data_IF_093305908450
#
_entry.id   IF_093305908450
#
_cell.length_a   1.000
_cell.length_b   1.000
_cell.length_c   1.000
_cell.angle_alpha   90.00
_cell.angle_beta   90.00
_cell.angle_gamma   90.00
#
_symmetry.space_group_name_H-M   'P 1'
#
loop_
_entity.id
_entity.type
_entity.pdbx_description
1 polymer ?
#
# COMPACT_ATOMS: atom_id res chain seq x y z
N UNK A 1 56.68 51.17 -75.27
CA UNK A 1 55.70 50.58 -76.37
C UNK A 1 54.83 49.71 -75.51
N UNK A 2 53.75 49.89 -76.58
CA UNK A 2 52.53 50.15 -76.49
C UNK A 2 51.60 49.84 -75.13
N UNK A 3 50.72 50.53 -74.57
CA UNK A 3 49.83 50.51 -73.54
C UNK A 3 48.49 50.06 -74.42
N UNK A 4 47.60 49.17 -73.55
CA UNK A 4 46.34 48.06 -73.67
C UNK A 4 45.29 49.04 -72.58
N UNK A 5 44.86 49.80 -73.05
CA UNK A 5 43.51 50.54 -72.26
C UNK A 5 42.67 49.16 -72.16
N UNK A 6 41.96 49.04 -71.17
CA UNK A 6 40.82 47.60 -71.05
C UNK A 6 39.61 48.67 -70.81
N UNK A 7 38.66 48.59 -71.16
CA UNK A 7 37.41 49.29 -70.86
C UNK A 7 36.70 48.77 -69.35
N UNK A 8 36.58 49.06 -68.32
CA UNK A 8 35.46 48.69 -67.38
C UNK A 8 33.96 49.07 -67.92
N UNK A 9 33.38 47.95 -67.73
CA UNK A 9 31.99 47.33 -67.90
C UNK A 9 31.20 47.87 -66.55
N UNK A 10 30.62 49.00 -65.72
CA UNK A 10 30.06 48.66 -64.86
C UNK A 10 29.09 47.30 -64.52
N UNK A 11 28.83 47.06 -63.42
CA UNK A 11 28.09 46.01 -63.10
C UNK A 11 26.93 46.73 -61.88
N UNK A 12 25.53 47.18 -62.01
CA UNK A 12 24.84 47.09 -61.27
C UNK A 12 24.85 45.95 -60.52
N UNK A 13 24.94 46.49 -59.38
CA UNK A 13 24.49 45.39 -58.23
C UNK A 13 23.10 45.82 -57.52
N UNK A 14 22.44 45.12 -57.43
CA UNK A 14 20.83 45.36 -56.85
C UNK A 14 20.85 43.97 -55.78
N UNK A 15 20.90 45.58 -54.73
CA UNK A 15 20.84 44.60 -53.70
C UNK A 15 19.67 44.34 -52.95
N UNK A 16 19.34 42.75 -53.23
CA UNK A 16 18.32 42.22 -52.96
C UNK A 16 18.27 41.82 -50.94
N UNK A 17 17.23 42.63 -50.83
CA UNK A 17 16.86 42.60 -49.03
C UNK A 17 16.13 41.42 -48.71
N UNK A 18 16.60 40.87 -48.39
CA UNK A 18 15.99 38.88 -47.62
C UNK A 18 15.88 39.49 -46.74
N UNK A 19 14.86 39.98 -46.22
CA UNK A 19 14.03 40.21 -44.76
C UNK A 19 14.52 38.67 -43.98
N UNK A 20 15.17 38.36 -43.48
CA UNK A 20 15.18 37.27 -42.82
C UNK A 20 14.05 36.68 -41.46
N UNK A 21 13.23 36.02 -41.66
CA UNK A 21 11.57 35.63 -41.14
C UNK A 21 12.24 35.21 -39.92
N UNK A 22 12.78 35.47 -38.67
CA UNK A 22 13.34 35.02 -37.76
C UNK A 22 11.82 34.31 -36.88
N UNK A 23 11.45 33.69 -36.97
CA UNK A 23 10.76 32.63 -36.43
C UNK A 23 10.92 32.29 -35.22
N UNK A 24 10.64 32.85 -34.08
CA UNK A 24 10.96 32.69 -32.89
C UNK A 24 9.96 31.69 -32.27
N UNK A 25 10.40 30.70 -32.25
CA UNK A 25 10.56 29.27 -31.89
C UNK A 25 10.47 29.62 -30.26
N UNK A 26 9.09 29.90 -29.82
CA UNK A 26 8.91 29.78 -28.64
C UNK A 26 9.32 28.25 -27.81
N UNK A 27 10.12 27.57 -26.71
CA UNK A 27 10.20 26.35 -26.54
C UNK A 27 9.19 26.42 -25.54
N UNK A 28 8.31 25.58 -26.33
CA UNK A 28 6.72 25.01 -25.55
C UNK A 28 7.48 24.38 -24.43
N UNK A 29 7.55 24.60 -23.29
CA UNK A 29 7.92 24.54 -21.71
C UNK A 29 7.31 22.79 -21.92
N UNK A 30 7.89 22.68 -22.19
CA UNK A 30 7.14 20.47 -22.58
C UNK A 30 6.85 20.52 -20.54
N UNK A 31 5.44 20.38 -20.38
CA UNK A 31 4.53 20.43 -19.29
C UNK A 31 5.80 18.70 -18.72
N UNK A 32 6.26 18.66 -17.72
CA UNK A 32 6.87 18.07 -16.98
C UNK A 32 5.51 16.79 -16.39
N UNK A 33 5.01 15.91 -17.52
CA UNK A 33 3.79 15.05 -17.31
C UNK A 33 3.67 14.59 -16.31
N UNK A 34 3.02 14.95 -15.10
CA UNK A 34 3.24 14.50 -13.65
C UNK A 34 2.88 13.16 -13.90
N UNK A 35 3.68 11.98 -13.20
CA UNK A 35 3.92 10.75 -13.20
C UNK A 35 2.70 10.17 -12.93
N UNK A 36 1.79 9.24 -13.85
CA UNK A 36 0.82 8.98 -13.75
C UNK A 36 0.55 6.96 -13.43
N UNK A 37 1.96 6.64 -13.05
CA UNK A 37 2.34 5.75 -12.28
C UNK A 37 2.61 5.88 -10.89
N UNK A 38 1.54 5.10 -9.92
CA UNK A 38 1.29 5.26 -8.74
C UNK A 38 1.72 4.03 -7.63
N UNK A 39 2.87 4.28 -7.00
CA UNK A 39 3.47 2.87 -6.24
C UNK A 39 2.88 2.83 -5.14
N UNK A 40 1.84 2.38 -4.68
CA UNK A 40 1.39 1.94 -2.91
C UNK A 40 2.00 0.93 -2.57
N UNK A 41 2.79 0.83 -1.51
CA UNK A 41 3.01 -0.14 -0.35
C UNK A 41 1.85 -0.24 0.54
N UNK A 42 1.22 -1.49 0.85
CA UNK A 42 -0.02 -1.62 1.07
C UNK A 42 0.27 -3.01 2.27
N UNK A 43 -0.21 -3.13 3.14
CA UNK A 43 -0.59 -4.19 4.41
C UNK A 43 -1.20 -5.68 3.61
N UNK A 44 -0.97 -6.33 3.68
CA UNK A 44 -1.41 -7.44 3.03
C UNK A 44 -2.81 -8.10 3.10
N UNK A 45 -3.33 -7.96 4.56
CA UNK A 45 -4.44 -7.45 4.64
C UNK A 45 -5.77 -6.83 4.63
N UNK A 46 -4.72 -5.83 3.17
CA UNK A 46 -6.00 -4.68 2.31
C UNK A 46 -6.18 -5.57 1.09
N UNK A 47 -5.66 -6.40 0.83
CA UNK A 47 -5.38 -6.87 -0.60
C UNK A 47 -6.45 -6.99 -1.26
N UNK A 48 -8.07 -8.00 -0.63
CA UNK A 48 -9.33 -8.12 -0.98
C UNK A 48 -9.46 -7.03 -1.74
N UNK A 49 -9.82 -5.45 -0.58
CA UNK A 49 -10.60 -4.51 -0.33
C UNK A 49 -9.55 -3.40 -1.83
N UNK A 50 -8.35 -3.23 -1.26
CA UNK A 50 -7.55 -2.23 -2.21
C UNK A 50 -7.41 -2.94 -3.84
N UNK A 51 -7.31 -4.54 -4.17
CA UNK A 51 -7.64 -4.92 -5.38
C UNK A 51 -8.62 -4.25 -6.12
N UNK A 52 -9.86 -4.10 -5.51
CA UNK A 52 -10.92 -4.00 -6.32
C UNK A 52 -11.46 -2.03 -5.94
N UNK A 53 -11.27 -1.56 -5.36
CA UNK A 53 -11.10 -0.55 -5.25
C UNK A 53 -10.23 0.48 -5.92
N UNK A 54 -9.15 0.24 -6.22
CA UNK A 54 -8.20 0.72 -7.19
C UNK A 54 -8.43 0.56 -8.36
N UNK A 55 -9.18 -0.48 -8.92
CA UNK A 55 -9.64 -0.67 -10.03
C UNK A 55 -10.86 0.57 -10.37
N UNK A 56 -11.61 0.65 -9.58
CA UNK A 56 -12.84 1.66 -9.96
C UNK A 56 -12.17 2.82 -10.44
N UNK A 57 -11.04 3.51 -9.35
CA UNK A 57 -10.20 4.42 -9.45
C UNK A 57 -9.60 4.79 -10.84
N UNK A 58 -8.81 3.66 -11.54
CA UNK A 58 -8.31 3.60 -12.84
C UNK A 58 -9.50 3.74 -13.64
N UNK A 59 -10.52 2.82 -13.78
CA UNK A 59 -11.80 2.84 -14.66
C UNK A 59 -11.89 4.38 -14.64
N UNK A 60 -12.10 5.43 -13.75
CA UNK A 60 -12.43 6.85 -13.60
C UNK A 60 -11.45 8.03 -14.21
N UNK A 61 -10.12 7.33 -14.04
CA UNK A 61 -9.42 8.08 -14.42
C UNK A 61 -8.16 7.64 -15.49
N UNK A 62 -8.27 7.46 -16.64
CA UNK A 62 -7.40 7.38 -18.21
C UNK A 62 -6.39 7.35 -17.85
N UNK A 63 -5.22 6.43 -17.94
CA UNK A 63 -3.76 7.05 -18.21
C UNK A 63 -3.21 7.04 -16.87
N UNK A 64 -3.87 6.50 -15.49
CA UNK A 64 -3.15 6.07 -14.44
C UNK A 64 -3.24 4.76 -14.06
N UNK A 65 -2.27 4.75 -13.83
CA UNK A 65 -1.68 3.44 -13.51
C UNK A 65 -1.55 3.35 -11.71
N UNK A 66 -2.26 2.20 -11.06
CA UNK A 66 -1.69 2.17 -9.47
C UNK A 66 -1.35 0.89 -9.38
N UNK A 67 0.25 0.56 -9.03
CA UNK A 67 0.89 -0.37 -8.64
C UNK A 67 0.53 -0.41 -7.31
N UNK A 68 -0.31 -1.72 -7.07
CA UNK A 68 0.44 -2.20 -5.24
C UNK A 68 1.00 -3.40 -4.94
N UNK A 69 1.84 -2.86 -3.93
CA UNK A 69 2.82 -4.07 -3.44
C UNK A 69 2.37 -4.38 -2.19
N UNK A 70 1.80 -5.57 -1.90
CA UNK A 70 1.54 -6.58 -0.76
C UNK A 70 2.23 -6.76 -0.15
N UNK A 71 2.71 -6.62 1.30
CA UNK A 71 3.50 -7.55 1.83
C UNK A 71 3.25 -7.29 3.77
N UNK A 72 4.24 -8.09 4.51
CA UNK A 72 4.03 -7.30 5.67
C UNK A 72 4.63 -5.77 5.90
N UNK A 73 3.72 -5.02 6.92
CA UNK A 73 4.22 -3.83 7.01
C UNK A 73 5.70 -3.65 7.24
N UNK A 74 6.05 -4.29 8.15
CA UNK A 74 7.32 -4.12 8.45
C UNK A 74 8.46 -4.16 7.05
N UNK A 75 8.43 -5.41 6.38
CA UNK A 75 9.00 -5.92 5.43
C UNK A 75 8.81 -4.33 5.00
N UNK A 76 7.65 -3.82 4.29
CA UNK A 76 7.63 -2.78 3.29
C UNK A 76 8.50 -1.72 4.03
N UNK A 77 8.24 -0.92 4.90
CA UNK A 77 9.08 -0.05 5.61
C UNK A 77 10.63 -0.41 5.55
N UNK A 78 11.18 -1.57 5.71
CA UNK A 78 12.78 -1.90 5.49
C UNK A 78 12.40 -1.65 4.01
N UNK A 79 12.01 -2.61 2.92
CA UNK A 79 11.80 -1.44 1.64
C UNK A 79 12.17 -0.50 1.23
N UNK A 80 11.18 0.55 2.30
CA UNK A 80 10.72 2.20 1.96
C UNK A 80 12.43 2.35 2.40
N UNK A 81 13.06 2.26 3.64
CA UNK A 81 14.42 2.73 4.76
C UNK A 81 15.86 2.23 3.10
N UNK A 82 15.14 0.98 2.47
CA UNK A 82 16.42 0.95 0.95
C UNK A 82 16.27 1.42 -0.27
N UNK A 83 15.41 2.26 0.06
CA UNK A 83 14.94 3.38 -1.06
C UNK A 83 14.28 2.73 -1.77
N UNK A 84 13.24 2.20 -2.13
CA UNK A 84 12.58 1.20 -2.63
C UNK A 84 11.50 2.31 -3.19
N UNK A 85 11.31 2.80 -4.36
CA UNK A 85 10.45 4.22 -4.69
C UNK A 85 8.65 3.82 -4.05
N UNK A 86 8.23 4.65 -3.88
CA UNK A 86 6.51 4.76 -3.35
C UNK A 86 5.74 5.59 -3.43
N UNK A 87 4.90 6.01 -3.34
CA UNK A 87 4.08 7.24 -3.52
C UNK A 87 3.18 6.94 -2.19
N UNK A 88 2.63 5.82 -1.92
CA UNK A 88 1.64 5.94 -0.59
C UNK A 88 1.97 4.69 0.30
N UNK A 89 2.28 4.64 1.69
CA UNK A 89 2.12 3.50 2.61
C UNK A 89 1.13 3.25 3.27
N UNK A 90 0.53 1.81 3.46
CA UNK A 90 -0.24 1.68 4.45
C UNK A 90 -0.16 0.76 5.34
N UNK A 91 0.19 1.16 6.28
CA UNK A 91 1.01 0.22 7.44
C UNK A 91 -0.31 -0.57 8.52
N UNK A 92 -0.39 -2.22 8.88
CA UNK A 92 -1.59 -2.23 9.63
C UNK A 92 -0.64 -2.41 11.18
N UNK A 93 0.28 -1.09 11.21
CA UNK A 93 0.85 -1.22 12.75
C UNK A 93 1.50 0.62 12.63
N UNK A 94 1.51 0.99 13.97
CA UNK A 94 2.16 2.12 14.20
C UNK A 94 3.63 2.14 14.09
N UNK A 95 4.44 0.94 14.66
CA UNK A 95 5.62 0.80 14.91
C UNK A 95 6.21 0.92 13.60
N UNK A 96 5.59 0.04 12.66
CA UNK A 96 5.87 -0.06 11.04
C UNK A 96 6.24 1.15 10.04
N UNK A 97 4.64 2.20 11.00
CA UNK A 97 4.63 2.89 9.70
C UNK A 97 5.98 4.53 10.70
N UNK A 98 6.34 4.29 11.68
CA UNK A 98 7.37 4.73 12.26
C UNK A 98 8.51 4.91 12.16
N UNK A 99 8.77 3.42 11.62
CA UNK A 99 10.13 2.57 11.00
C UNK A 99 10.45 3.31 9.69
N UNK A 100 9.34 3.75 8.93
CA UNK A 100 9.65 3.95 7.94
C UNK A 100 9.39 5.71 8.00
N UNK A 101 9.10 6.50 9.10
CA UNK A 101 8.82 7.78 9.53
C UNK A 101 9.90 8.98 8.21
N UNK A 102 11.21 8.61 8.08
CA UNK A 102 12.11 9.57 7.57
C UNK A 102 11.45 9.71 6.01
N UNK A 103 11.31 9.18 5.52
CA UNK A 103 10.27 9.22 4.55
C UNK A 103 9.01 9.07 4.29
N UNK A 104 8.32 9.19 5.40
CA UNK A 104 6.57 9.83 5.49
C UNK A 104 6.01 11.15 5.35
N UNK A 105 5.46 11.72 4.76
CA UNK A 105 4.74 13.06 5.20
C UNK A 105 3.16 12.50 5.81
N UNK A 106 2.55 13.41 6.47
CA UNK A 106 1.10 13.46 6.75
C UNK A 106 0.61 12.03 7.15
N UNK A 107 1.75 11.09 7.70
CA UNK A 107 0.93 10.07 8.14
C UNK A 107 -0.11 10.07 9.31
N UNK A 108 -0.90 9.77 9.36
CA UNK A 108 -2.53 9.47 10.40
C UNK A 108 -2.70 8.42 10.29
N UNK A 109 -4.37 8.09 11.09
CA UNK A 109 -4.47 7.05 11.75
C UNK A 109 -5.73 6.85 10.64
N UNK A 110 -5.92 5.34 10.39
CA UNK A 110 -6.80 5.10 9.10
C UNK A 110 -8.08 4.28 9.52
N UNK A 111 -7.78 2.90 9.74
CA UNK A 111 -9.03 2.05 10.50
C UNK A 111 -8.06 1.20 11.24
N UNK A 112 -9.09 0.34 12.11
CA UNK A 112 -8.77 -0.43 12.81
C UNK A 112 -9.32 -2.20 12.68
N UNK A 113 -7.95 -3.13 12.86
CA UNK A 113 -8.27 -4.48 12.90
C UNK A 113 -8.55 -5.39 14.12
N UNK A 114 -8.63 -6.62 13.97
CA UNK A 114 -8.81 -7.38 15.44
C UNK A 114 -8.19 -8.01 14.90
N UNK A 115 -6.94 -9.15 15.86
CA UNK A 115 -6.77 -10.37 15.79
C UNK A 115 -7.90 -11.23 16.22
N UNK A 116 -7.94 -12.53 15.54
CA UNK A 116 -9.09 -13.62 15.89
C UNK A 116 -8.03 -15.22 15.96
N UNK A 117 -8.32 -15.94 16.53
CA UNK A 117 -8.11 -17.35 16.11
C UNK A 117 -9.34 -17.72 14.87
N UNK A 118 -8.55 -18.01 14.09
CA UNK A 118 -9.16 -18.81 13.22
C UNK A 118 -9.17 -19.98 12.94
N UNK A 119 -10.28 -20.74 12.35
CA UNK A 119 -10.68 -22.57 12.58
C UNK A 119 -11.29 -22.92 11.56
N UNK A 120 -11.01 -24.26 10.59
CA UNK A 120 -12.33 -24.51 9.69
C UNK A 120 -13.91 -24.27 10.30
N UNK A 121 -14.56 -24.33 9.68
CA UNK A 121 -15.76 -24.43 9.66
C UNK A 121 -16.36 -25.61 11.00
N UNK A 122 -15.90 -26.79 10.26
CA UNK A 122 -16.10 -28.14 11.20
C UNK A 122 -15.33 -28.38 12.07
N UNK A 123 -14.37 -27.73 12.39
CA UNK A 123 -13.07 -27.84 13.74
C UNK A 123 -13.90 -28.05 14.86
N UNK A 124 -13.27 -28.75 15.99
CA UNK A 124 -13.74 -28.81 17.46
C UNK A 124 -13.18 -28.32 18.00
N UNK A 125 -12.20 -27.42 17.90
CA UNK A 125 -11.63 -26.13 18.18
C UNK A 125 -12.84 -25.00 18.48
N UNK A 126 -13.61 -24.84 20.17
CA UNK A 126 -14.09 -23.81 20.28
C UNK A 126 -13.76 -22.90 21.15
N UNK A 127 -12.90 -22.69 21.83
CA UNK A 127 -12.17 -21.95 22.86
C UNK A 127 -10.20 -21.25 22.61
N UNK A 128 -9.47 -20.77 22.77
CA UNK A 128 -8.41 -20.13 22.68
C UNK A 128 -7.53 -21.45 23.53
N UNK A 129 -8.09 -22.23 24.69
CA UNK A 129 -7.35 -22.91 25.54
C UNK A 129 -7.68 -24.53 25.01
N UNK A 130 -8.42 -24.58 23.91
CA UNK A 130 -8.20 -25.91 23.01
C UNK A 130 -7.03 -26.41 22.26
N UNK A 131 -6.20 -25.02 21.92
CA UNK A 131 -4.89 -24.96 21.44
C UNK A 131 -4.03 -25.74 22.58
N UNK A 132 -3.98 -26.96 22.31
CA UNK A 132 -2.77 -28.25 23.13
C UNK A 132 -2.08 -28.33 21.94
N UNK A 133 -1.08 -29.30 22.97
CA UNK A 133 0.23 -29.96 22.21
C UNK A 133 -0.38 -30.62 20.84
N UNK A 134 -1.73 -31.45 21.02
CA UNK A 134 -2.28 -32.13 19.49
C UNK A 134 -2.59 -31.19 18.79
N UNK A 135 -3.02 -30.09 18.85
CA UNK A 135 -3.36 -29.13 17.44
C UNK A 135 -1.79 -28.14 17.09
N UNK A 136 -2.31 -28.76 15.30
CA UNK A 136 -1.27 -27.95 14.65
C UNK A 136 -1.91 -26.40 14.68
N UNK A 137 -1.14 -25.73 15.12
CA UNK A 137 -1.79 -24.01 14.91
C UNK A 137 -0.79 -22.72 14.76
N UNK A 138 -0.63 -21.80 13.65
CA UNK A 138 0.31 -21.03 13.77
C UNK A 138 0.03 -19.49 13.91
N UNK A 139 0.85 -18.49 13.38
CA UNK A 139 0.25 -17.04 13.70
C UNK A 139 1.71 -16.27 12.87
N UNK A 140 1.55 -15.32 12.93
CA UNK A 140 2.35 -14.17 11.91
C UNK A 140 3.71 -14.23 13.03
N UNK A 141 4.90 -14.33 12.21
CA UNK A 141 6.22 -13.80 12.82
C UNK A 141 6.15 -12.72 13.99
N UNK A 142 6.59 -12.55 15.13
CA UNK A 142 6.93 -11.47 16.22
C UNK A 142 7.37 -10.09 16.02
N UNK A 143 7.99 -10.12 14.59
CA UNK A 143 8.09 -9.25 13.41
C UNK A 143 7.93 -8.28 13.15
N UNK A 144 6.24 -8.85 13.03
CA UNK A 144 5.23 -8.19 11.85
C UNK A 144 4.21 -7.58 12.46
N UNK A 145 3.04 -6.96 12.14
CA UNK A 145 1.95 -6.04 12.66
C UNK A 145 1.24 -7.57 13.39
N UNK A 146 0.49 -8.55 12.62
CA UNK A 146 -0.15 -9.19 12.57
C UNK A 146 0.13 -9.98 13.98
N UNK A 147 1.71 -10.08 13.79
CA UNK A 147 2.48 -11.29 14.94
C UNK A 147 2.69 -11.01 16.93
N UNK A 148 2.57 -9.09 16.17
CA UNK A 148 3.15 -8.10 17.48
C UNK A 148 1.21 -7.87 18.35
N UNK A 149 0.64 -8.27 17.06
CA UNK A 149 -0.75 -7.75 17.70
C UNK A 149 -1.22 -9.30 18.67
N UNK A 150 -0.85 -10.21 17.53
CA UNK A 150 -1.35 -11.76 18.49
C UNK A 150 -0.26 -12.12 19.95
N UNK A 151 0.72 -11.13 19.84
CA UNK A 151 1.52 -11.26 21.23
C UNK A 151 0.77 -10.75 22.08
N UNK A 152 0.06 -9.25 22.33
CA UNK A 152 -0.45 -8.56 22.97
C UNK A 152 -1.48 -9.63 22.99
N UNK A 153 -1.92 -9.77 22.47
CA UNK A 153 -4.19 -10.25 22.44
C UNK A 153 -3.89 -11.93 23.06
N UNK A 154 -2.52 -12.46 23.24
CA UNK A 154 -1.94 -14.34 24.02
C UNK A 154 -2.10 -13.33 25.27
N UNK A 155 -0.80 -12.54 24.88
CA UNK A 155 -0.44 -12.23 26.73
C UNK A 155 -1.25 -11.51 27.85
N UNK A 156 -2.62 -10.77 27.31
CA UNK A 156 -3.49 -10.11 28.02
C UNK A 156 -4.27 -11.13 28.91
N UNK A 157 -3.99 -12.40 28.29
CA UNK A 157 -5.25 -13.52 29.52
C UNK A 157 -4.50 -14.85 29.54
N UNK A 158 -3.46 -15.01 28.95
CA UNK A 158 -2.37 -16.26 29.30
C UNK A 158 -3.15 -17.40 28.86
N UNK A 159 -3.82 -17.24 27.48
CA UNK A 159 -5.31 -18.83 27.33
C UNK A 159 -4.24 -19.69 26.74
N UNK A 160 -3.39 -19.68 25.85
CA UNK A 160 -3.10 -20.83 24.89
C UNK A 160 -1.45 -20.52 25.77
N UNK A 161 -1.48 -22.27 25.73
CA UNK A 161 -0.91 -23.10 27.10
C UNK A 161 0.37 -23.86 26.13
N UNK A 162 0.20 -23.71 24.67
CA UNK A 162 0.75 -24.33 23.91
C UNK A 162 1.74 -23.67 22.84
N UNK A 163 2.82 -23.83 21.80
CA UNK A 163 3.64 -23.19 21.23
C UNK A 163 3.18 -23.57 19.46
N UNK A 164 2.73 -22.39 18.53
CA UNK A 164 2.88 -22.55 17.19
C UNK A 164 3.22 -23.29 16.58
N UNK A 165 3.03 -24.12 15.96
CA UNK A 165 3.99 -25.15 14.77
C UNK A 165 5.17 -24.79 14.07
N UNK A 166 4.49 -22.86 13.63
CA UNK A 166 5.23 -22.00 12.56
C UNK A 166 5.25 -20.90 12.57
N UNK A 167 5.72 -19.92 12.38
CA UNK A 167 5.83 -18.74 12.17
C UNK A 167 5.69 -17.83 10.52
N UNK A 168 4.92 -17.52 10.78
CA UNK A 168 4.86 -17.09 9.17
C UNK A 168 5.27 -15.44 9.02
N UNK A 169 5.31 -15.12 7.81
CA UNK A 169 5.67 -13.76 7.13
C UNK A 169 4.81 -12.54 7.21
N UNK A 170 3.65 -13.10 6.98
CA UNK A 170 2.35 -12.38 7.16
C UNK A 170 1.24 -12.73 7.05
N UNK A 171 0.32 -11.63 7.21
CA UNK A 171 -1.02 -12.50 7.42
C UNK A 171 -1.93 -13.09 6.05
N UNK A 172 -1.25 -12.90 5.00
CA UNK A 172 -1.77 -13.77 3.24
C UNK A 172 -1.20 -14.75 3.84
N UNK A 173 0.01 -15.40 3.86
CA UNK A 173 0.81 -16.62 4.40
C UNK A 173 0.00 -17.38 5.51
N UNK A 174 0.09 -16.68 6.48
CA UNK A 174 -0.57 -17.42 7.06
C UNK A 174 -2.45 -17.85 6.72
N UNK A 175 -3.22 -17.06 6.47
CA UNK A 175 -4.54 -17.64 5.92
C UNK A 175 -4.55 -18.29 4.54
N UNK A 176 -3.55 -18.75 4.03
CA UNK A 176 -2.82 -19.53 2.82
C UNK A 176 -2.88 -20.85 3.15
N UNK A 177 -2.10 -21.00 4.75
CA UNK A 177 -1.78 -22.51 4.90
C UNK A 177 -2.95 -23.16 6.14
N UNK A 178 -3.70 -21.85 6.48
CA UNK A 178 -4.78 -22.38 7.12
C UNK A 178 -5.69 -23.07 5.90
N UNK A 179 -6.50 -21.99 4.63
CA UNK A 179 -7.28 -22.30 4.11
C UNK A 179 -6.52 -23.56 3.33
N UNK A 180 -5.36 -24.09 3.18
CA UNK A 180 -4.53 -25.50 2.39
C UNK A 180 -5.39 -26.75 2.96
N UNK A 181 -5.31 -26.20 4.55
CA UNK A 181 -5.91 -27.27 5.47
C UNK A 181 -4.18 -27.71 5.83
N UNK A 182 -3.14 -26.94 5.64
CA UNK A 182 -1.90 -27.28 6.27
C UNK A 182 -2.13 -27.74 8.15
N UNK A 183 -3.13 -26.78 8.53
CA UNK A 183 -3.00 -26.31 10.22
C UNK A 183 -4.64 -26.41 10.36
N UNK A 184 -4.57 -26.73 11.70
CA UNK A 184 -6.28 -26.67 12.54
C UNK A 184 -6.68 -25.26 12.63
N UNK A 185 -5.64 -24.81 12.84
CA UNK A 185 -5.88 -23.19 13.45
C UNK A 185 -5.03 -22.16 12.99
N UNK A 186 -5.39 -20.83 12.72
CA UNK A 186 -4.31 -20.06 12.76
C UNK A 186 -4.74 -18.83 13.30
N UNK A 187 -3.67 -17.72 14.02
CA UNK A 187 -4.13 -16.28 14.74
C UNK A 187 -4.19 -15.83 13.48
N UNK A 188 -5.14 -15.27 13.27
CA UNK A 188 -5.47 -13.92 11.65
C UNK A 188 -6.13 -12.81 11.99
N UNK A 189 -6.18 -11.80 10.91
CA UNK A 189 -7.31 -10.76 11.24
C UNK A 189 -8.32 -11.25 11.14
N UNK A 190 -9.80 -10.58 11.92
CA UNK A 190 -10.99 -10.89 11.63
C UNK A 190 -11.52 -10.36 10.07
N UNK A 191 -11.09 -9.87 9.54
CA UNK A 191 -11.02 -9.47 8.25
C UNK A 191 -10.79 -10.88 7.37
N UNK A 192 -9.82 -11.58 7.55
CA UNK A 192 -9.48 -12.79 7.10
C UNK A 192 -10.46 -13.50 6.84
N UNK A 193 -11.59 -13.32 7.92
CA UNK A 193 -12.47 -14.91 8.58
C UNK A 193 -13.58 -14.13 7.57
N UNK A 194 -13.96 -12.54 8.04
CA UNK A 194 -15.05 -12.65 7.07
C UNK A 194 -14.47 -12.48 5.26
N UNK A 195 -14.11 -12.65 4.86
CA UNK A 195 -13.60 -12.46 3.34
C UNK A 195 -13.39 -14.11 3.07
N UNK A 196 -13.74 -15.09 3.76
CA UNK A 196 -13.95 -16.49 3.61
C UNK A 196 -15.37 -17.68 4.85
N UNK A 197 -16.21 -16.99 4.59
CA UNK A 197 -16.93 -17.43 5.50
C UNK A 197 -17.76 -18.45 5.44
N UNK A 198 -17.54 -19.28 4.28
CA UNK A 198 -17.43 -20.76 3.87
C UNK A 198 -16.71 -21.45 4.34
N UNK A 199 -15.91 -21.32 4.65
CA UNK A 199 -14.02 -22.24 4.93
C UNK A 199 -13.96 -22.33 6.40
N UNK A 200 -13.83 -20.18 6.81
CA UNK A 200 -13.09 -20.83 8.32
C UNK A 200 -14.42 -19.88 9.11
N UNK A 201 -14.19 -20.41 10.46
CA UNK A 201 -14.95 -19.48 11.60
C UNK A 201 -14.00 -19.10 12.92
N UNK A 202 -14.36 -17.13 12.98
CA UNK A 202 -13.69 -16.82 14.35
C UNK A 202 -14.01 -17.36 16.00
N UNK A 203 -13.06 -17.19 16.62
CA UNK A 203 -12.76 -17.45 17.73
C UNK A 203 -12.31 -16.23 18.38
N UNK A 204 -13.08 -15.68 19.51
CA UNK A 204 -12.95 -13.94 19.36
C UNK A 204 -11.40 -13.89 21.00
N UNK A 205 -10.80 -12.91 20.93
CA UNK A 205 -10.51 -13.14 22.37
C UNK A 205 -10.74 -12.17 23.19
N UNK A 206 -10.93 -12.49 24.39
CA UNK A 206 -11.46 -11.89 25.60
C UNK A 206 -11.40 -10.99 25.69
N UNK A 207 -10.19 -10.05 25.43
CA UNK A 207 -9.62 -8.69 25.72
C UNK A 207 -9.29 -8.23 24.14
N UNK A 208 -10.84 -7.62 23.39
CA UNK A 208 -10.56 -7.19 22.22
C UNK A 208 -9.65 -5.70 22.37
N UNK A 209 -9.21 -4.96 23.15
CA UNK A 209 -8.16 -3.72 22.91
C UNK A 209 -7.08 -3.98 22.92
N UNK A 210 -6.39 -5.14 23.47
CA UNK A 210 -5.13 -5.69 23.25
C UNK A 210 -5.39 -6.59 22.34
N UNK A 211 -6.33 -7.38 21.43
CA UNK A 211 -6.18 -8.03 19.90
C UNK A 211 -6.97 -6.94 18.97
N UNK A 212 -6.62 -5.85 18.87
CA UNK A 212 -6.47 -4.53 18.12
C UNK A 212 -5.67 -4.12 17.79
N UNK A 213 -5.48 -3.91 16.24
CA UNK A 213 -4.44 -2.84 15.50
C UNK A 213 -4.62 -1.58 15.22
N UNK A 214 -4.03 -0.76 15.09
CA UNK A 214 -4.44 0.59 14.37
C UNK A 214 -3.79 0.54 13.04
N UNK A 215 -4.35 0.92 12.06
CA UNK A 215 -3.97 1.42 10.70
C UNK A 215 -3.23 2.59 10.07
N UNK A 216 -2.05 3.10 9.94
CA UNK A 216 -1.78 4.27 9.76
C UNK A 216 -1.43 4.18 7.59
N UNK A 217 -1.70 5.69 7.36
CA UNK A 217 -1.33 5.87 5.92
C UNK A 217 -0.84 7.14 6.11
N UNK A 218 0.19 7.14 5.18
CA UNK A 218 0.90 7.98 4.84
C UNK A 218 1.43 8.24 3.19
N UNK A 219 1.68 9.38 2.59
CA UNK A 219 1.92 9.75 1.84
C UNK A 219 3.75 9.61 1.53
N UNK A 220 4.47 9.86 0.49
CA UNK A 220 6.32 9.86 0.93
C UNK A 220 6.01 11.25 0.60
N UNK A 221 7.60 11.59 1.16
CA UNK A 221 7.93 12.90 0.96
C UNK A 221 8.33 13.30 -0.74
N UNK A 222 8.91 12.58 -1.03
CA UNK A 222 9.44 12.72 -2.87
C UNK A 222 7.88 12.90 -3.37
N UNK A 223 6.79 12.50 -2.91
CA UNK A 223 5.68 12.59 -4.20
C UNK A 223 4.67 13.88 -3.61
N UNK A 224 5.40 14.68 -2.41
CA UNK A 224 5.15 16.25 -1.48
C UNK A 224 6.15 16.87 -2.49
N UNK A 225 7.35 16.51 -2.61
CA UNK A 225 7.80 17.50 -3.04
C UNK A 225 8.42 17.41 -4.67
N UNK A 226 8.02 16.50 -5.73
CA UNK A 226 7.57 16.70 -6.90
C UNK A 226 6.46 17.22 -7.19
N UNK A 227 5.20 17.51 -6.24
CA UNK A 227 3.84 17.71 -6.43
C UNK A 227 3.20 16.78 -7.48
N UNK A 228 3.38 15.69 -7.11
CA UNK A 228 2.86 14.40 -7.65
C UNK A 228 1.34 14.43 -7.36
N UNK A 229 0.51 14.83 -8.49
CA UNK A 229 -1.41 15.23 -7.96
C UNK A 229 -1.80 14.37 -8.50
N UNK A 230 -1.50 13.62 -8.98
CA UNK A 230 -1.94 11.81 -9.03
C UNK A 230 -1.39 10.91 -7.54
N UNK A 231 -0.14 10.42 -6.74
CA UNK A 231 -0.24 10.42 -5.78
C UNK A 231 -1.08 11.47 -4.85
N UNK A 232 -1.14 12.56 -4.60
CA UNK A 232 -2.58 13.53 -3.76
C UNK A 232 -3.80 13.09 -3.92
N UNK A 233 -4.04 12.65 -5.11
CA UNK A 233 -5.63 12.41 -5.59
C UNK A 233 -5.57 10.79 -5.12
N UNK A 234 -5.10 9.87 -5.63
CA UNK A 234 -4.92 8.45 -5.00
C UNK A 234 -4.88 8.50 -3.29
N UNK A 235 -3.63 9.18 -2.80
CA UNK A 235 -3.75 9.24 -1.41
C UNK A 235 -5.36 9.45 -0.56
N UNK A 236 -5.90 10.67 -1.57
CA UNK A 236 -7.26 11.68 -1.26
C UNK A 236 -8.20 10.28 -0.95
N UNK A 237 -8.33 9.65 -2.25
CA UNK A 237 -9.24 8.75 -2.91
C UNK A 237 -9.21 6.99 -1.11
N UNK A 238 -7.99 7.14 -0.98
CA UNK A 238 -8.11 5.98 -0.11
C UNK A 238 -9.02 6.24 1.12
N UNK A 239 -8.36 8.02 1.54
CA UNK A 239 -8.91 8.09 2.93
C UNK A 239 -10.71 8.66 2.73
N UNK A 240 -11.07 8.57 1.39
CA UNK A 240 -12.78 8.62 0.96
C UNK A 240 -13.81 7.90 1.94
N UNK A 241 -14.94 8.68 2.46
CA UNK A 241 -15.79 7.82 2.77
C UNK A 241 -16.17 6.66 1.79
N UNK A 242 -15.98 6.58 1.05
CA UNK A 242 -16.40 5.21 -0.20
C UNK A 242 -15.75 4.38 0.60
N UNK A 243 -14.28 4.65 0.28
CA UNK A 243 -13.26 3.83 0.86
C UNK A 243 -13.45 3.21 2.10
N UNK A 244 -13.76 4.08 3.46
CA UNK A 244 -13.68 4.07 4.45
C UNK A 244 -15.16 2.96 4.80
N UNK A 245 -16.45 3.06 4.16
CA UNK A 245 -17.66 2.55 3.61
C UNK A 245 -17.38 0.58 3.69
N UNK A 246 -16.27 1.01 2.33
CA UNK A 246 -16.22 -0.76 1.89
C UNK A 246 -15.16 -1.56 3.11
N UNK A 247 -14.41 -0.58 3.55
CA UNK A 247 -13.43 -1.12 4.57
C UNK A 247 -14.28 -1.56 5.53
N UNK A 248 -14.93 -0.78 5.92
CA UNK A 248 -16.41 -1.48 7.29
C UNK A 248 -16.95 -2.16 6.77
N UNK A 249 -17.47 -2.35 5.87
CA UNK A 249 -18.14 -3.48 5.36
C UNK A 249 -16.94 -4.84 5.19
N UNK A 250 -16.35 -4.98 5.21
CA UNK A 250 -14.98 -5.93 4.79
C UNK A 250 -14.31 -6.13 6.28
N UNK A 251 -15.33 -5.36 7.39
CA UNK A 251 -14.68 -6.24 8.90
C UNK A 251 -13.97 -5.12 9.56
N UNK A 252 -13.45 -3.94 8.87
CA UNK A 252 -12.30 -3.19 9.36
C UNK A 252 -13.27 -2.52 10.36
N UNK A 253 -13.19 -1.52 11.75
CA UNK A 253 -13.25 -0.62 12.42
C UNK A 253 -12.85 0.88 12.10
N UNK A 254 -13.89 1.46 11.00
CA UNK A 254 -13.71 2.98 10.81
C UNK A 254 -13.94 4.13 11.69
N UNK A 255 -13.04 5.08 12.26
CA UNK A 255 -13.67 6.24 13.24
C UNK A 255 -14.56 6.91 12.50
N UNK A 256 -15.44 6.95 13.44
CA UNK A 256 -17.07 7.10 12.84
C UNK A 256 -17.13 8.37 11.43
N UNK A 257 -17.44 8.12 10.71
CA UNK A 257 -17.90 9.11 9.72
C UNK A 257 -18.68 10.24 10.15
N UNK A 258 -17.25 11.16 10.35
CA UNK A 258 -17.58 12.71 10.61
C UNK A 258 -18.04 13.35 9.24
#
# INVERSE_FOLDING_TARGET
MKAGRRKWQGVCFTLSLSILLITLLNPQSASVANPKNINVFAASSLQGEYSALTKKFVAAHPGVKINISYGSSATLASQINSGAPFDIFVSADESSMASAGSEIASPSDYVVNQIILAVPLNSQIKKMVDLNSKVKWIRCSRTVPCGIAADRAISAKNVIKSAPVSYESSASSTLAKLLAGAVDAAILYKTDVIANPTKIRAITFADSKAASTQYKIGISKTAIASNNRWAKRVFQYLQSTEIRIALAKAGFQVDSLK
#
